data_IF_099611937061
#
_entry.id   IF_099611937061
#
_cell.length_a   1.000
_cell.length_b   1.000
_cell.length_c   1.000
_cell.angle_alpha   90.00
_cell.angle_beta   90.00
_cell.angle_gamma   90.00
#
_symmetry.space_group_name_H-M   'P 1'
#
loop_
_entity.id
_entity.type
_entity.pdbx_description
1 polymer ?
#
# COMPACT_ATOMS: atom_id res chain seq x y z
N UNK A 1 -12.62 7.44 -1.74
CA UNK A 1 -11.18 7.62 -1.39
C UNK A 1 -10.48 6.36 -0.52
N UNK A 2 -11.50 5.46 0.64
CA UNK A 2 -10.67 4.71 0.16
C UNK A 2 -11.25 2.97 -0.14
N UNK A 3 -10.65 2.26 -0.23
CA UNK A 3 -10.86 0.87 -1.67
C UNK A 3 -11.93 0.11 -0.99
N UNK A 4 -12.92 -0.11 -1.94
CA UNK A 4 -13.76 -1.17 -1.50
C UNK A 4 -13.59 -2.05 -1.05
N UNK A 5 -14.79 -3.12 -0.37
CA UNK A 5 -14.50 -4.12 -0.15
C UNK A 5 -14.10 -5.18 -0.78
N UNK A 6 -15.07 -5.11 -1.78
CA UNK A 6 -14.15 -5.92 -3.20
C UNK A 6 -13.10 -5.82 -3.72
N UNK A 7 -12.29 -4.40 -3.64
CA UNK A 7 -11.30 -3.97 -4.48
C UNK A 7 -9.70 -4.67 -3.27
N UNK A 8 -10.39 -4.58 -1.86
CA UNK A 8 -9.40 -5.22 -0.96
C UNK A 8 -9.32 -6.33 -0.98
N UNK A 9 -10.25 -7.10 -1.33
CA UNK A 9 -10.86 -8.80 -1.37
C UNK A 9 -9.74 -9.06 -2.79
N UNK A 10 -9.55 -7.90 -3.60
CA UNK A 10 -8.89 -8.46 -4.67
C UNK A 10 -7.39 -8.88 -4.23
N UNK A 11 -6.78 -7.43 -3.83
CA UNK A 11 -5.65 -7.18 -3.74
C UNK A 11 -5.11 -7.94 -2.73
N UNK A 12 -5.73 -8.50 -1.62
CA UNK A 12 -5.24 -9.20 -0.50
C UNK A 12 -5.07 -10.60 -1.39
N UNK A 13 -5.98 -11.41 -2.22
CA UNK A 13 -5.76 -12.15 -2.46
C UNK A 13 -4.44 -12.04 -3.81
N UNK A 14 -4.43 -11.22 -4.42
CA UNK A 14 -3.19 -11.30 -5.34
C UNK A 14 -1.60 -11.37 -4.32
N UNK A 15 -1.76 -10.41 -3.48
CA UNK A 15 -0.37 -10.54 -2.61
C UNK A 15 -0.35 -11.26 -1.16
N UNK A 16 -1.45 -12.12 -0.86
CA UNK A 16 -1.20 -13.47 -0.10
C UNK A 16 -0.05 -14.24 0.05
N UNK A 17 0.99 -14.92 0.78
CA UNK A 17 1.76 -15.22 0.78
C UNK A 17 1.56 -16.56 0.82
N UNK A 18 -0.14 -17.14 1.46
CA UNK A 18 -0.15 -18.14 1.13
C UNK A 18 -2.11 -17.67 1.80
N UNK A 19 -2.57 -18.95 1.60
CA UNK A 19 -4.28 -18.88 1.25
C UNK A 19 -4.54 -18.35 2.42
N UNK A 20 -5.81 -17.82 2.59
CA UNK A 20 -5.72 -17.15 3.86
C UNK A 20 -5.09 -16.13 4.52
N UNK A 21 -4.10 -15.58 4.07
CA UNK A 21 -3.00 -14.61 4.16
C UNK A 21 -3.84 -12.86 4.21
N UNK A 22 -4.11 -12.47 5.31
CA UNK A 22 -4.91 -10.79 5.29
C UNK A 22 -3.70 -10.23 5.96
N UNK A 23 -2.55 -10.49 6.73
CA UNK A 23 -1.95 -9.80 7.65
C UNK A 23 -0.56 -9.42 7.46
N UNK A 24 -0.07 -10.46 6.04
CA UNK A 24 1.46 -10.11 5.64
C UNK A 24 1.39 -8.60 5.82
N UNK A 25 3.15 -8.41 5.78
CA UNK A 25 3.73 -7.15 5.11
C UNK A 25 3.24 -6.50 3.71
N UNK A 26 3.71 -8.10 2.51
CA UNK A 26 3.16 -7.80 1.20
C UNK A 26 1.76 -7.12 0.92
N UNK A 27 0.54 -7.71 1.76
CA UNK A 27 -0.92 -7.28 1.67
C UNK A 27 -1.39 -6.03 2.48
N UNK A 28 -0.47 -5.98 3.13
CA UNK A 28 -0.43 -4.77 3.96
C UNK A 28 0.37 -3.44 2.74
N UNK A 29 1.33 -4.04 2.84
CA UNK A 29 1.87 -2.51 1.37
C UNK A 29 0.88 -2.75 0.35
N UNK A 30 0.33 -3.57 -0.10
CA UNK A 30 -0.40 -4.03 -1.60
C UNK A 30 -1.79 -2.80 -0.84
N UNK A 31 -2.48 -2.81 0.52
CA UNK A 31 -3.61 -2.44 0.36
C UNK A 31 -3.50 -1.00 0.58
N UNK A 32 -2.13 -0.73 1.45
CA UNK A 32 -1.39 0.87 1.73
C UNK A 32 -1.64 1.51 0.49
N UNK A 33 -0.70 1.00 -0.70
CA UNK A 33 -0.33 1.34 -2.00
C UNK A 33 -1.15 1.85 -2.34
N UNK A 34 -3.09 1.01 -2.98
CA UNK A 34 -3.97 1.33 -3.03
C UNK A 34 -4.65 2.65 -2.61
N UNK A 35 -4.76 2.44 -1.36
CA UNK A 35 -5.36 3.76 -0.67
C UNK A 35 -4.14 4.76 -0.84
N UNK A 36 -3.14 5.16 -1.16
CA UNK A 36 -2.50 5.71 -1.82
C UNK A 36 -2.77 6.50 -3.20
N UNK A 37 -2.68 5.43 -3.82
CA UNK A 37 -2.95 5.62 -5.36
C UNK A 37 -4.57 6.42 -5.27
N UNK A 38 -5.84 6.40 -4.31
CA UNK A 38 -6.69 6.63 -4.95
C UNK A 38 -6.48 8.07 -4.18
N UNK A 39 -5.92 8.14 -3.05
CA UNK A 39 -5.75 9.65 -2.48
C UNK A 39 -5.14 10.41 -3.25
N UNK A 40 -4.08 10.44 -4.57
CA UNK A 40 -3.38 10.78 -5.45
C UNK A 40 -4.33 11.20 -5.85
N UNK A 41 -5.23 10.39 -6.83
CA UNK A 41 -6.42 10.35 -7.76
C UNK A 41 -7.32 11.96 -7.46
N UNK A 42 -7.49 11.92 -6.19
CA UNK A 42 -8.56 12.46 -5.36
C UNK A 42 -7.86 13.42 -5.35
N UNK A 43 -6.41 14.29 -5.12
CA UNK A 43 -6.03 15.69 -4.75
C UNK A 43 -6.20 15.94 -6.85
N UNK A 44 -5.93 15.53 -7.74
CA UNK A 44 -6.36 15.90 -9.17
C UNK A 44 -7.10 17.12 -9.21
N UNK A 45 -8.30 16.72 -8.56
CA UNK A 45 -9.77 17.45 -8.50
C UNK A 45 -9.34 18.51 -6.74
N UNK A 46 -9.09 18.15 -5.95
CA UNK A 46 -9.29 18.61 -4.34
C UNK A 46 -7.66 19.04 -4.12
N UNK A 47 -7.44 19.90 -4.78
CA UNK A 47 -5.68 20.23 -4.51
C UNK A 47 -5.78 20.79 -2.96
N UNK A 48 -6.73 22.03 -2.75
CA UNK A 48 -6.59 21.85 -1.42
C UNK A 48 -7.35 21.39 0.13
N UNK A 49 -7.62 19.95 0.31
CA UNK A 49 -7.72 19.29 1.07
C UNK A 49 -6.64 19.20 1.84
N UNK A 50 -6.69 19.49 2.79
CA UNK A 50 -5.43 19.59 3.71
C UNK A 50 -5.35 18.25 4.92
N UNK A 51 -6.80 18.09 4.78
CA UNK A 51 -7.61 16.66 5.61
C UNK A 51 -6.60 15.50 4.84
N UNK A 52 -7.10 15.44 3.85
CA UNK A 52 -6.93 14.20 2.75
C UNK A 52 -5.31 14.53 2.65
N UNK A 53 -4.86 15.34 2.80
CA UNK A 53 -3.31 15.55 2.32
C UNK A 53 -2.15 14.91 3.65
N UNK A 54 -2.89 15.25 4.81
CA UNK A 54 -2.04 14.67 6.40
C UNK A 54 -2.52 13.07 6.22
N UNK A 55 -3.69 12.73 5.48
CA UNK A 55 -4.23 11.18 5.55
C UNK A 55 -2.60 10.66 4.43
N UNK A 56 -2.83 11.13 3.34
CA UNK A 56 -1.73 10.48 2.23
C UNK A 56 -0.33 10.85 3.26
N UNK A 57 -0.24 11.32 3.74
CA UNK A 57 1.26 11.59 4.16
C UNK A 57 1.69 10.58 5.51
N UNK A 58 0.71 10.45 6.03
CA UNK A 58 0.38 9.13 6.99
C UNK A 58 0.57 7.67 6.68
N UNK A 59 -0.02 7.81 5.29
CA UNK A 59 -0.31 6.16 4.57
C UNK A 59 1.07 5.82 4.22
N UNK A 60 2.00 6.84 3.13
CA UNK A 60 3.22 6.42 2.95
C UNK A 60 4.20 6.46 4.18
N UNK A 61 3.98 7.42 4.86
CA UNK A 61 4.69 6.87 6.10
C UNK A 61 4.56 5.21 6.42
N UNK A 62 3.05 4.81 6.88
CA UNK A 62 3.49 3.52 7.22
C UNK A 62 3.75 2.59 5.72
N UNK A 63 3.34 2.65 4.88
CA UNK A 63 4.08 1.84 3.69
C UNK A 63 5.71 2.12 4.05
N UNK A 64 6.86 2.97 4.36
CA UNK A 64 7.69 2.81 4.22
C UNK A 64 8.41 2.16 5.59
N UNK A 65 7.86 2.27 6.53
CA UNK A 65 7.91 1.27 7.82
C UNK A 65 7.70 -0.26 7.32
N UNK A 66 6.52 -0.42 6.63
CA UNK A 66 6.62 -2.01 6.32
C UNK A 66 7.41 -2.47 5.35
N UNK A 67 8.23 -1.58 4.06
CA UNK A 67 9.00 -1.76 3.42
C UNK A 67 10.11 -2.25 3.91
N UNK A 68 10.49 -0.80 5.05
CA UNK A 68 12.18 -1.08 5.21
C UNK A 68 12.06 -2.25 6.41
N UNK A 69 11.22 -2.35 7.35
CA UNK A 69 11.42 -3.88 8.04
C UNK A 69 11.19 -5.42 6.88
N UNK A 70 10.62 -5.28 5.72
CA UNK A 70 10.29 -6.32 4.99
C UNK A 70 12.13 -6.29 4.56
N UNK A 71 12.39 -5.26 4.15
CA UNK A 71 13.71 -5.03 3.45
C UNK A 71 14.93 -5.89 4.75
N UNK A 72 14.72 -5.29 5.96
CA UNK A 72 15.48 -5.77 6.93
C UNK A 72 15.38 -7.36 7.25
N UNK A 73 14.14 -7.81 6.98
CA UNK A 73 13.91 -9.22 7.64
C UNK A 73 14.18 -10.22 6.44
N UNK A 74 13.56 -10.02 4.99
CA UNK A 74 13.94 -10.44 3.50
C UNK A 74 13.82 -9.92 2.55
N UNK A 75 14.96 -9.59 1.96
CA UNK A 75 15.36 -8.41 0.94
C UNK A 75 14.58 -8.87 -0.77
N UNK A 76 14.69 -10.48 -0.72
CA UNK A 76 14.70 -10.67 -2.00
C UNK A 76 12.64 -10.63 -1.61
N UNK A 77 12.13 -10.93 -0.46
CA UNK A 77 10.44 -10.50 -0.61
C UNK A 77 10.23 -9.08 -1.11
N UNK A 78 11.28 -8.13 -0.43
CA UNK A 78 11.14 -6.58 -0.39
C UNK A 78 11.26 -6.62 -1.58
N UNK A 79 11.98 -6.94 -2.68
CA UNK A 79 12.36 -6.68 -4.35
C UNK A 79 11.38 -6.93 -5.05
N UNK A 80 10.66 -8.17 -5.02
CA UNK A 80 9.43 -9.20 -5.64
C UNK A 80 8.62 -8.19 -4.75
N UNK A 81 8.78 -7.94 -3.99
CA UNK A 81 7.07 -6.32 -3.82
C UNK A 81 6.93 -5.36 -4.33
N UNK A 82 8.34 -5.06 -4.60
CA UNK A 82 8.93 -3.78 -5.08
C UNK A 82 8.29 -3.57 -6.50
N UNK A 83 8.68 -4.51 -7.58
CA UNK A 83 8.37 -5.01 -8.45
C UNK A 83 7.33 -5.14 -8.68
N UNK A 84 6.74 -5.58 -8.30
CA UNK A 84 5.22 -6.14 -8.51
C UNK A 84 4.49 -4.73 -8.15
N UNK A 85 4.78 -4.01 -7.43
CA UNK A 85 3.48 -2.86 -7.09
C UNK A 85 4.25 -1.92 -7.40
N UNK A 86 5.18 -1.77 -8.44
CA UNK A 86 5.82 -0.36 -9.17
C UNK A 86 6.03 0.68 -8.17
N UNK A 87 6.46 0.61 -7.10
CA UNK A 87 6.98 1.45 -5.86
C UNK A 87 7.99 1.81 -6.21
N UNK A 88 8.67 2.73 -5.92
CA UNK A 88 9.64 3.94 -5.65
C UNK A 88 10.53 3.83 -4.08
N UNK A 89 11.53 3.12 -4.03
CA UNK A 89 11.91 2.80 -2.48
C UNK A 89 13.22 3.80 -2.42
#
# INVERSE_FOLDING_TARGET
MSITAERKAEVIKANATKSGDTGSPEVQVAILSERINNLTEHFKSHVKDNHSRRGLLKLVSQRRQLLDYLRRTDETRYKTLIDKLGIRR
#
